data_IF_105333926270
#
_entry.id   IF_105333926270
#
_cell.length_a   1.000
_cell.length_b   1.000
_cell.length_c   1.000
_cell.angle_alpha   90.00
_cell.angle_beta   90.00
_cell.angle_gamma   90.00
#
_symmetry.space_group_name_H-M   'P 1'
#
loop_
_entity.id
_entity.type
_entity.pdbx_description
1 polymer ?
#
# COMPACT_ATOMS: atom_id res chain seq x y z
N UNK A 1 -6.07 -12.48 -5.20
CA UNK A 1 -6.05 -12.02 -3.45
C UNK A 1 -5.34 -11.46 -2.98
N UNK A 2 -4.93 -10.93 -2.17
CA UNK A 2 -3.91 -10.76 -1.16
C UNK A 2 -3.45 -10.94 -0.05
N UNK A 3 -2.34 -11.59 0.27
CA UNK A 3 -1.91 -12.59 1.63
C UNK A 3 -0.76 -12.00 2.29
N UNK A 4 -1.11 -12.29 3.86
CA UNK A 4 -0.12 -12.03 4.81
C UNK A 4 0.11 -12.52 5.92
N UNK A 5 0.88 -12.66 6.76
CA UNK A 5 0.97 -13.54 7.92
C UNK A 5 -0.02 -14.46 8.59
N UNK A 6 -1.57 -13.77 8.74
CA UNK A 6 -2.47 -13.20 9.49
C UNK A 6 -3.98 -14.16 8.16
N UNK A 7 -3.53 -14.35 7.05
CA UNK A 7 -4.79 -14.75 6.36
C UNK A 7 -4.38 -14.43 4.77
N UNK A 8 -5.55 -14.14 4.44
CA UNK A 8 -5.76 -14.05 3.02
C UNK A 8 -7.06 -12.71 2.74
N UNK A 9 -7.15 -11.81 2.10
CA UNK A 9 -7.89 -11.14 1.24
C UNK A 9 -8.39 -10.88 0.01
N UNK A 10 -9.70 -11.52 -0.48
CA UNK A 10 -10.39 -11.92 -1.71
C UNK A 10 -11.23 -10.89 -2.08
N UNK A 11 -11.51 -11.06 -3.55
CA UNK A 11 -12.89 -10.04 -4.18
C UNK A 11 -13.71 -10.06 -3.28
N UNK A 12 -14.02 -8.55 -3.04
CA UNK A 12 -15.38 -8.79 -2.18
C UNK A 12 -15.40 -8.23 -0.86
N UNK A 13 -14.09 -8.21 -0.50
CA UNK A 13 -13.72 -8.00 0.99
C UNK A 13 -13.39 -9.27 1.47
N UNK A 14 -14.13 -10.60 1.15
CA UNK A 14 -14.29 -11.80 1.63
C UNK A 14 -13.11 -12.30 2.69
N UNK A 15 -12.71 -12.81 3.58
CA UNK A 15 -11.34 -13.29 3.97
C UNK A 15 -11.43 -14.28 4.53
N UNK A 16 -10.29 -15.10 4.40
CA UNK A 16 -10.24 -16.54 5.61
C UNK A 16 -9.21 -15.97 6.97
N UNK A 17 -9.10 -14.51 7.49
CA UNK A 17 -8.93 -14.30 8.45
C UNK A 17 -9.42 -14.67 9.46
N UNK A 18 -9.63 -15.36 10.90
CA UNK A 18 -11.00 -15.85 11.64
C UNK A 18 -11.21 -14.65 12.17
N UNK A 19 -12.61 -14.79 12.97
CA UNK A 19 -13.26 -13.29 13.27
C UNK A 19 -13.16 -12.25 12.70
N UNK A 20 -13.03 -12.02 11.57
CA UNK A 20 -12.71 -10.99 11.30
C UNK A 20 -13.82 -9.87 11.42
N UNK A 21 -14.78 -9.64 11.36
CA UNK A 21 -15.73 -8.66 12.08
C UNK A 21 -15.99 -8.56 13.02
N UNK A 22 -15.49 -9.59 13.94
CA UNK A 22 -15.46 -9.25 15.14
C UNK A 22 -13.96 -8.25 15.93
N UNK A 23 -13.01 -8.88 15.20
CA UNK A 23 -11.39 -8.09 15.33
C UNK A 23 -11.48 -6.30 14.75
N UNK A 24 -12.31 -6.63 13.53
CA UNK A 24 -12.64 -4.88 12.99
C UNK A 24 -13.67 -4.23 14.34
N UNK A 25 -14.81 -4.81 14.77
CA UNK A 25 -15.50 -4.38 15.58
C UNK A 25 -15.11 -3.65 16.90
N UNK A 26 -13.71 -4.34 17.71
CA UNK A 26 -13.08 -4.41 18.58
C UNK A 26 -12.03 -3.13 18.46
N UNK A 27 -11.60 -2.50 17.23
CA UNK A 27 -10.87 -1.69 17.14
C UNK A 27 -11.46 -0.12 17.14
N UNK A 28 -10.52 0.50 18.00
CA UNK A 28 -10.88 2.02 18.55
C UNK A 28 -11.52 2.81 17.47
N UNK A 29 -12.34 3.64 17.91
CA UNK A 29 -12.47 4.91 16.41
C UNK A 29 -11.06 5.77 16.06
N UNK A 30 -11.18 6.17 15.04
CA UNK A 30 -9.74 6.53 14.83
C UNK A 30 -9.76 8.15 15.19
N UNK A 31 -8.75 8.13 15.95
CA UNK A 31 -8.57 9.76 16.40
C UNK A 31 -8.80 10.56 15.57
N UNK A 32 -9.39 11.84 15.72
CA UNK A 32 -9.23 13.03 15.27
C UNK A 32 -8.15 13.53 14.04
N UNK A 33 -8.36 13.39 12.79
CA UNK A 33 -7.14 14.06 12.19
C UNK A 33 -7.49 15.44 11.56
N UNK A 34 -6.45 15.96 11.55
CA UNK A 34 -6.17 17.08 10.67
C UNK A 34 -6.22 17.12 8.86
N UNK A 35 -7.62 17.55 8.88
CA UNK A 35 -8.02 17.32 7.59
C UNK A 35 -7.94 18.46 6.15
N UNK A 36 -7.71 19.55 7.01
CA UNK A 36 -7.20 21.30 6.40
C UNK A 36 -6.39 21.20 6.42
N UNK A 37 -5.62 21.12 4.98
CA UNK A 37 -4.25 21.50 4.12
C UNK A 37 -3.39 22.48 5.08
N UNK A 38 -4.40 23.26 5.03
CA UNK A 38 -3.82 25.14 5.38
C UNK A 38 -3.36 24.93 6.78
N UNK A 39 -4.45 24.42 7.68
CA UNK A 39 -4.28 24.64 9.06
C UNK A 39 -2.73 23.99 9.18
N UNK A 40 -2.95 22.71 8.88
CA UNK A 40 -1.52 21.60 8.87
C UNK A 40 -0.37 22.09 8.54
N UNK A 41 -0.86 22.79 7.84
CA UNK A 41 0.83 23.68 7.49
C UNK A 41 0.92 24.99 8.46
N UNK A 42 0.10 25.89 8.24
CA UNK A 42 0.30 26.64 9.37
C UNK A 42 0.33 26.47 10.79
N UNK A 43 0.19 25.53 11.53
CA UNK A 43 0.50 24.51 12.43
C UNK A 43 1.42 23.64 12.53
N UNK A 44 2.21 23.46 11.54
CA UNK A 44 2.96 22.84 11.44
C UNK A 44 2.84 21.30 12.29
N UNK A 45 1.51 20.81 11.65
CA UNK A 45 0.84 19.40 11.85
C UNK A 45 0.82 18.37 11.14
N UNK A 46 1.32 17.18 11.69
CA UNK A 46 0.50 15.88 10.39
C UNK A 46 -0.24 16.10 9.79
N UNK A 47 -0.88 16.03 8.74
CA UNK A 47 -1.94 15.57 7.82
C UNK A 47 -2.38 14.13 8.05
N UNK A 48 -4.28 14.56 7.83
CA UNK A 48 -4.57 13.04 7.73
C UNK A 48 -4.32 12.16 6.60
N UNK A 49 -4.07 12.79 5.42
CA UNK A 49 -3.39 11.68 4.48
C UNK A 49 -1.57 12.18 4.01
N UNK A 50 -0.80 12.09 5.17
CA UNK A 50 0.30 12.58 5.11
C UNK A 50 0.42 11.77 3.85
N UNK A 51 2.39 11.82 3.73
CA UNK A 51 3.48 10.95 2.69
C UNK A 51 3.62 9.89 3.21
N UNK A 52 3.53 9.59 4.11
CA UNK A 52 3.62 7.80 4.60
C UNK A 52 2.61 6.77 4.21
N UNK A 53 1.47 7.71 4.63
CA UNK A 53 0.07 7.13 4.08
C UNK A 53 -0.33 6.84 2.82
N UNK A 54 0.13 8.20 1.74
CA UNK A 54 0.19 8.36 0.55
C UNK A 54 1.47 6.86 -0.33
N UNK A 55 2.42 6.87 0.54
CA UNK A 55 2.98 5.97 -0.24
C UNK A 55 3.23 4.32 0.14
N UNK A 56 2.42 4.02 1.66
CA UNK A 56 1.94 3.31 1.69
C UNK A 56 1.07 2.48 0.87
N UNK A 57 0.25 3.28 0.94
CA UNK A 57 -1.50 3.22 0.13
C UNK A 57 -0.89 2.94 -1.82
N UNK A 58 -0.08 3.60 -2.14
CA UNK A 58 0.06 3.53 -3.70
C UNK A 58 0.93 2.00 -3.69
N UNK A 59 1.99 1.88 -2.50
CA UNK A 59 2.76 0.24 -2.84
C UNK A 59 1.94 -0.74 -2.72
N UNK A 60 0.69 -0.74 -1.97
CA UNK A 60 -0.42 -1.93 -2.59
C UNK A 60 -0.56 -2.14 -3.77
N UNK A 61 -0.94 -0.85 -4.30
CA UNK A 61 -1.65 -0.65 -5.36
C UNK A 61 -0.70 -1.20 -6.58
N UNK A 62 0.45 -0.83 -6.27
CA UNK A 62 1.77 -0.91 -7.54
C UNK A 62 1.94 -2.35 -7.83
N UNK A 63 2.04 -2.99 -6.28
CA UNK A 63 2.23 -4.27 -6.49
C UNK A 63 0.76 -5.38 -7.14
N UNK A 64 -0.20 -5.03 -7.11
CA UNK A 64 -0.81 -5.52 -7.50
C UNK A 64 -0.82 -5.22 -9.39
N UNK A 65 -1.02 -4.14 -9.80
CA UNK A 65 -0.72 -3.83 -10.89
C UNK A 65 0.63 -4.24 -11.41
N UNK A 66 1.50 -4.81 -10.75
CA UNK A 66 3.06 -5.54 -11.12
C UNK A 66 2.74 -6.97 -11.54
N UNK A 67 2.05 -7.56 -10.48
CA UNK A 67 1.46 -8.70 -10.65
C UNK A 67 0.19 -9.38 -11.95
N UNK A 68 -0.70 -7.97 -12.05
CA UNK A 68 -1.44 -8.01 -13.02
C UNK A 68 -0.34 -8.33 -14.53
N UNK A 69 0.52 -7.36 -14.66
CA UNK A 69 1.29 -6.72 -15.69
C UNK A 69 1.91 -8.02 -15.85
N UNK A 70 2.62 -9.15 -15.08
CA UNK A 70 3.23 -9.86 -15.53
C UNK A 70 2.79 -11.47 -15.45
N UNK A 71 1.24 -11.22 -15.07
CA UNK A 71 0.21 -12.41 -14.89
C UNK A 71 0.73 -13.55 -13.73
N UNK A 72 1.54 -13.58 -12.78
CA UNK A 72 1.63 -14.03 -11.70
C UNK A 72 1.71 -13.53 -10.48
N UNK A 73 2.08 -14.51 -9.61
CA UNK A 73 1.80 -13.93 -7.84
C UNK A 73 3.61 -13.42 -7.90
N UNK A 74 3.30 -12.19 -7.07
CA UNK A 74 4.41 -11.66 -6.31
C UNK A 74 4.51 -11.93 -4.64
N UNK A 75 5.98 -11.96 -4.47
CA UNK A 75 6.11 -11.63 -3.18
C UNK A 75 7.06 -10.59 -2.88
N UNK A 76 6.41 -9.76 -1.91
CA UNK A 76 6.91 -8.47 -1.67
C UNK A 76 7.88 -8.34 -0.02
N UNK A 77 8.60 -7.71 0.06
CA UNK A 77 9.62 -7.43 1.38
C UNK A 77 9.47 -5.97 1.90
N UNK A 78 7.86 -5.58 2.57
CA UNK A 78 7.46 -4.21 3.20
C UNK A 78 8.29 -3.77 3.64
N UNK A 79 9.52 -4.05 4.19
CA UNK A 79 10.84 -3.18 5.02
C UNK A 79 11.55 -2.84 3.90
N UNK A 80 12.31 -3.79 3.17
CA UNK A 80 12.98 -3.28 1.70
C UNK A 80 12.42 -2.61 0.96
N UNK A 81 11.68 -2.60 0.13
CA UNK A 81 10.21 -2.30 -0.46
C UNK A 81 10.87 -3.05 -1.84
N UNK A 82 10.85 -4.16 -1.54
CA UNK A 82 11.07 -4.82 -2.48
C UNK A 82 10.85 -6.44 -3.20
N UNK A 83 10.47 -6.71 -4.31
CA UNK A 83 9.89 -8.25 -4.77
C UNK A 83 11.36 -9.06 -4.75
N UNK A 84 10.63 -9.77 -3.51
CA UNK A 84 11.90 -10.89 -3.39
C UNK A 84 11.99 -11.96 -4.12
N UNK A 85 13.39 -12.19 -4.60
CA UNK A 85 13.75 -13.16 -5.50
C UNK A 85 13.07 -12.59 -6.88
N UNK A 86 12.78 -11.67 -7.34
CA UNK A 86 12.19 -10.83 -8.61
C UNK A 86 13.16 -9.89 -9.39
N UNK A 87 13.90 -10.24 -10.09
CA UNK A 87 14.10 -8.97 -10.97
C UNK A 87 12.87 -8.25 -12.04
N UNK A 88 12.57 -9.26 -12.57
CA UNK A 88 11.54 -8.44 -13.14
C UNK A 88 10.37 -7.69 -12.75
N UNK A 89 9.99 -7.68 -11.80
CA UNK A 89 9.03 -7.56 -10.88
C UNK A 89 10.08 -5.97 -10.18
N UNK A 90 11.19 -5.90 -10.00
CA UNK A 90 11.78 -4.93 -9.53
C UNK A 90 11.87 -4.13 -10.12
N UNK A 91 12.40 -4.44 -11.36
CA UNK A 91 12.26 -3.21 -13.01
C UNK A 91 11.04 -2.38 -13.06
N UNK A 92 10.22 -2.78 -12.59
CA UNK A 92 8.40 -2.15 -12.34
C UNK A 92 8.57 -0.98 -11.39
N UNK A 93 9.46 -1.57 -10.10
CA UNK A 93 9.49 -0.24 -9.51
C UNK A 93 9.81 1.22 -9.27
N UNK A 94 11.01 1.63 -10.52
CA UNK A 94 11.67 2.48 -11.15
C UNK A 94 11.80 1.69 -12.56
N UNK A 95 10.41 2.37 -13.29
CA UNK A 95 10.74 1.58 -14.75
C UNK A 95 11.32 3.29 -14.80
N UNK A 96 11.65 2.74 -16.27
CA UNK A 96 12.94 3.86 -17.26
C UNK A 96 11.80 5.25 -17.45
N UNK A 97 12.36 6.22 -17.32
CA UNK A 97 11.62 7.61 -17.54
C UNK A 97 11.54 7.53 -19.13
N UNK A 98 10.10 8.34 -19.26
CA UNK A 98 9.82 8.55 -20.66
C UNK A 98 10.56 9.58 -21.56
N UNK A 99 11.15 9.48 -23.00
CA UNK A 99 11.98 9.84 -23.62
C UNK A 99 11.05 11.32 -23.99
N UNK A 100 11.21 12.58 -24.33
CA UNK A 100 13.18 12.91 -23.74
C UNK A 100 13.27 13.46 -22.46
N UNK A 101 12.66 12.93 -21.50
CA UNK A 101 12.56 13.47 -19.78
C UNK A 101 13.69 12.93 -19.49
N UNK A 102 14.60 13.86 -18.88
CA UNK A 102 15.79 13.42 -17.34
C UNK A 102 15.05 13.59 -16.36
N UNK A 103 16.31 13.38 -15.73
CA UNK A 103 16.38 13.75 -13.92
C UNK A 103 18.19 14.58 -13.84
#
# INVERSE_FOLDING_TARGET
>A
YISGPKGKLYQGFRSDIPDLDKKLAAFPDPEPQVTDFVDAVKKRQKFALNEENGFRSCTIINIGLAALRLGRSLKFDPVKQEFIDDEGANNLINPPIRSPWTI
#
